data_IF_189962018657
#
_entry.id   IF_189962018657
#
_cell.length_a   1.000
_cell.length_b   1.000
_cell.length_c   1.000
_cell.angle_alpha   90.00
_cell.angle_beta   90.00
_cell.angle_gamma   90.00
#
_symmetry.space_group_name_H-M   'P 1'
#
loop_
_entity.id
_entity.type
_entity.pdbx_description
1 polymer ?
#
# COMPACT_ATOMS: atom_id res chain seq x y z
N UNK A 1 -3.98 -23.85 -14.88
CA UNK A 1 -2.86 -23.79 -15.13
C UNK A 1 -3.07 -21.98 -14.28
N UNK A 2 -2.94 -22.02 -12.60
CA UNK A 2 -2.72 -20.94 -12.01
C UNK A 2 -2.10 -20.80 -10.82
N UNK A 3 -0.70 -21.18 -10.56
CA UNK A 3 -0.13 -21.96 -9.36
C UNK A 3 0.96 -21.10 -9.14
N UNK A 4 0.66 -20.03 -8.50
CA UNK A 4 2.13 -19.50 -8.23
C UNK A 4 1.89 -18.36 -6.48
N UNK A 5 0.50 -18.21 -6.44
CA UNK A 5 0.75 -17.04 -5.29
C UNK A 5 0.27 -17.26 -3.76
N UNK A 6 0.90 -18.62 -3.38
CA UNK A 6 0.36 -19.44 -1.78
C UNK A 6 1.67 -19.18 -1.30
N UNK A 7 2.55 -18.68 -1.81
CA UNK A 7 4.06 -18.69 -1.07
C UNK A 7 4.62 -17.75 -0.41
N UNK A 8 4.57 -16.44 -0.22
CA UNK A 8 4.19 -15.69 0.65
C UNK A 8 3.87 -15.58 2.24
N UNK A 9 4.17 -16.47 2.80
CA UNK A 9 4.57 -16.45 4.47
C UNK A 9 3.53 -16.21 5.14
N UNK A 10 2.67 -16.81 5.92
CA UNK A 10 1.24 -16.99 6.73
C UNK A 10 1.73 -15.48 7.73
N UNK A 11 3.37 -15.02 8.06
CA UNK A 11 3.45 -13.60 8.88
C UNK A 11 3.32 -12.53 7.98
N UNK A 12 2.92 -12.94 6.92
CA UNK A 12 3.09 -11.01 5.78
C UNK A 12 1.34 -11.41 5.97
N UNK A 13 0.61 -11.68 6.02
CA UNK A 13 -0.72 -11.49 5.88
C UNK A 13 -1.25 -10.98 7.42
N UNK A 14 -0.50 -11.14 8.44
CA UNK A 14 -0.78 -10.24 9.77
C UNK A 14 -0.19 -9.13 10.05
N UNK A 15 0.35 -8.55 9.10
CA UNK A 15 0.92 -6.80 8.36
C UNK A 15 -0.05 -6.54 8.42
N UNK A 16 -0.06 -4.85 8.73
CA UNK A 16 -1.01 -3.84 8.35
C UNK A 16 -0.87 -3.82 7.08
N UNK A 17 -2.07 -3.73 6.14
CA UNK A 17 -1.81 -3.77 4.54
C UNK A 17 -2.20 -2.22 4.54
N UNK A 18 -1.31 -1.60 3.39
CA UNK A 18 -2.05 -0.27 2.74
C UNK A 18 -2.50 -0.21 1.34
N UNK A 19 -3.61 0.18 0.79
CA UNK A 19 -3.87 0.23 -0.43
C UNK A 19 -3.56 1.47 -1.24
N UNK A 20 -2.51 1.55 -1.76
CA UNK A 20 -1.72 2.49 -2.49
C UNK A 20 -2.29 2.59 -4.19
N UNK A 21 -3.14 3.33 -5.03
CA UNK A 21 -3.18 3.74 -5.85
C UNK A 21 -2.39 4.21 -6.33
N UNK A 22 -1.57 3.95 -7.64
CA UNK A 22 -0.41 4.34 -8.24
C UNK A 22 -0.73 5.03 -9.60
N UNK A 23 -0.22 5.90 -10.06
CA UNK A 23 -0.62 6.27 -11.61
C UNK A 23 -1.93 7.43 -11.73
N UNK A 24 -2.22 7.77 -10.93
CA UNK A 24 -3.06 8.77 -10.91
C UNK A 24 -2.74 10.57 -11.86
N UNK A 25 -1.56 10.09 -12.39
CA UNK A 25 -1.25 11.16 -13.61
C UNK A 25 -2.06 10.92 -14.70
N UNK A 26 -2.62 9.84 -15.12
CA UNK A 26 -3.13 9.40 -16.00
C UNK A 26 -4.61 9.91 -16.50
N UNK A 27 -5.18 10.33 -15.06
CA UNK A 27 -6.11 10.81 -14.89
C UNK A 27 -6.65 12.06 -13.88
N UNK A 28 -8.02 12.81 -14.23
CA UNK A 28 -7.91 13.67 -13.31
C UNK A 28 -8.47 13.02 -12.13
N UNK A 29 -8.03 14.02 -10.67
CA UNK A 29 -8.37 14.05 -9.50
C UNK A 29 -9.05 13.59 -9.20
N UNK A 30 -10.54 14.00 -9.75
CA UNK A 30 -11.88 13.65 -9.32
C UNK A 30 -12.10 12.41 -9.59
N UNK A 31 -11.88 12.20 -10.96
CA UNK A 31 -11.57 10.38 -11.56
C UNK A 31 -10.82 9.48 -10.72
N UNK A 32 -9.88 9.66 -10.46
CA UNK A 32 -9.10 9.09 -9.78
C UNK A 32 -9.59 8.47 -8.37
N UNK A 33 -9.96 9.56 -7.46
CA UNK A 33 -10.65 9.56 -6.63
C UNK A 33 -12.16 8.67 -6.53
N UNK A 34 -12.99 9.17 -7.80
CA UNK A 34 -14.25 7.87 -7.89
C UNK A 34 -13.56 6.54 -8.20
N UNK A 35 -12.54 6.19 -9.13
CA UNK A 35 -12.07 4.82 -9.02
C UNK A 35 -11.92 4.51 -8.13
N UNK A 36 -10.69 4.82 -7.32
CA UNK A 36 -10.23 4.54 -6.45
C UNK A 36 -11.16 4.10 -5.21
N UNK A 37 -12.29 4.88 -4.54
CA UNK A 37 -13.13 4.75 -3.67
C UNK A 37 -13.96 3.51 -4.30
N UNK A 38 -14.44 3.33 -5.62
CA UNK A 38 -15.23 2.11 -6.00
C UNK A 38 -14.34 1.01 -6.49
N UNK A 39 -13.11 1.18 -6.22
CA UNK A 39 -12.75 0.00 -6.35
C UNK A 39 -11.98 -0.28 -5.40
N UNK A 40 -12.11 0.54 -4.26
CA UNK A 40 -11.90 0.02 -2.55
C UNK A 40 -12.92 -0.43 -2.22
N UNK A 41 -14.30 -0.01 -2.21
CA UNK A 41 -15.92 -0.22 -2.16
C UNK A 41 -16.44 -2.19 -2.71
N UNK A 42 -15.56 -2.22 -3.98
CA UNK A 42 -15.66 -3.41 -4.53
C UNK A 42 -14.54 -4.49 -3.73
N UNK A 43 -13.41 -4.43 -3.34
CA UNK A 43 -12.61 -5.21 -2.34
C UNK A 43 -12.90 -5.09 -1.16
N UNK A 44 -13.87 -4.28 -0.52
CA UNK A 44 -14.38 -4.58 1.18
C UNK A 44 -13.35 -3.65 1.77
N UNK A 45 -12.90 -2.71 1.19
CA UNK A 45 -11.58 -1.91 1.97
C UNK A 45 -12.03 -0.97 2.62
N UNK A 46 -12.21 -0.77 3.77
CA UNK A 46 -12.66 -0.04 4.80
C UNK A 46 -11.48 0.95 5.34
N UNK A 47 -10.46 0.77 5.12
CA UNK A 47 -9.25 1.27 6.01
C UNK A 47 -9.05 2.78 4.77
N UNK A 48 -7.97 3.25 5.62
CA UNK A 48 -7.03 4.65 4.67
C UNK A 48 -6.42 3.85 2.94
N UNK A 49 -6.92 4.31 2.38
CA UNK A 49 -5.94 4.11 0.96
C UNK A 49 -5.25 5.71 0.37
N UNK A 50 -4.07 5.32 0.26
CA UNK A 50 -3.47 6.81 -0.99
C UNK A 50 -3.69 6.62 -2.27
N UNK A 51 -3.36 7.86 -3.02
CA UNK A 51 -3.53 8.28 -4.63
C UNK A 51 -2.59 8.75 -4.45
N UNK A 52 -1.55 8.11 -5.87
CA UNK A 52 0.07 8.36 -5.51
C UNK A 52 0.09 8.61 -7.22
N UNK A 53 1.00 9.71 -7.88
CA UNK A 53 1.51 9.49 -8.96
C UNK A 53 3.32 9.09 -8.46
N UNK A 54 3.91 7.85 -8.52
CA UNK A 54 5.42 7.55 -9.10
C UNK A 54 5.82 8.40 -9.93
N UNK A 55 5.45 8.64 -11.12
CA UNK A 55 6.02 9.48 -11.92
C UNK A 55 6.51 10.94 -12.07
N UNK A 56 5.25 11.42 -11.82
CA UNK A 56 5.09 12.74 -11.22
C UNK A 56 5.64 13.12 -9.83
N UNK A 57 5.79 12.05 -9.24
CA UNK A 57 6.36 12.26 -7.51
C UNK A 57 5.45 12.93 -6.84
N UNK A 58 3.86 12.98 -7.23
CA UNK A 58 2.96 13.40 -6.50
C UNK A 58 2.24 12.41 -5.65
N UNK A 59 1.86 13.34 -4.37
CA UNK A 59 1.41 12.04 -3.27
C UNK A 59 2.14 11.03 -2.84
N UNK A 60 3.33 10.92 -3.28
CA UNK A 60 4.51 10.44 -2.53
C UNK A 60 5.44 10.99 -1.53
N UNK A 61 5.69 11.68 -1.05
CA UNK A 61 5.96 12.64 -0.01
C UNK A 61 5.28 12.13 1.14
N UNK A 62 3.86 12.43 1.25
CA UNK A 62 2.91 12.21 2.16
C UNK A 62 2.65 10.92 2.79
N UNK A 63 3.04 9.93 1.57
CA UNK A 63 2.65 8.49 1.36
C UNK A 63 4.16 8.26 2.58
N UNK A 64 5.16 8.70 2.17
CA UNK A 64 6.41 8.78 2.97
C UNK A 64 6.45 9.30 4.65
N UNK A 65 6.14 10.16 4.43
CA UNK A 65 5.53 10.79 6.02
C UNK A 65 4.89 9.47 6.40
N UNK A 66 3.83 9.50 6.19
CA UNK A 66 2.35 8.48 6.91
C UNK A 66 3.47 7.04 7.07
N UNK A 67 4.22 6.50 6.14
CA UNK A 67 4.68 5.46 6.40
C UNK A 67 6.01 5.65 7.88
N UNK A 68 6.76 6.34 7.66
CA UNK A 68 7.90 6.70 8.88
C UNK A 68 7.05 7.05 10.43
N UNK A 69 5.87 7.60 10.41
CA UNK A 69 5.40 8.04 11.57
C UNK A 69 4.48 6.83 11.53
N UNK A 70 4.49 5.40 10.98
CA UNK A 70 3.70 4.23 11.08
C UNK A 70 5.02 3.50 11.67
N UNK A 71 6.28 3.68 11.39
CA UNK A 71 7.53 2.95 11.80
C UNK A 71 7.89 3.59 13.04
N UNK A 72 7.61 4.69 13.30
CA UNK A 72 7.59 5.58 14.77
C UNK A 72 6.70 4.96 16.00
N UNK A 73 5.59 5.12 15.46
CA UNK A 73 4.91 4.54 16.55
C UNK A 73 4.63 3.33 16.65
N UNK A 74 5.10 2.58 15.75
CA UNK A 74 5.26 0.72 16.10
C UNK A 74 6.46 0.58 16.28
N UNK A 75 7.41 0.78 17.27
CA UNK A 75 8.57 0.04 17.16
C UNK A 75 8.96 -1.41 17.62
N UNK A 76 8.59 -1.65 16.77
CA UNK A 76 8.85 -3.81 16.98
C UNK A 76 7.77 -4.32 16.43
N UNK A 77 8.23 -4.55 15.09
CA UNK A 77 8.70 -6.30 14.76
C UNK A 77 9.89 -6.08 13.39
N UNK A 78 10.88 -5.70 13.90
CA UNK A 78 11.77 -5.73 13.03
C UNK A 78 12.63 -7.36 12.98
N UNK A 79 12.11 -8.08 12.19
CA UNK A 79 12.10 -8.86 11.73
C UNK A 79 13.03 -9.19 11.21
N UNK A 80 14.18 -9.53 11.78
CA UNK A 80 15.53 -9.80 12.25
C UNK A 80 15.91 -10.60 10.81
N UNK A 81 16.02 -9.65 9.73
CA UNK A 81 16.64 -10.63 8.50
C UNK A 81 17.66 -11.34 8.58
N UNK A 82 17.35 -12.82 8.62
CA UNK A 82 18.46 -13.43 8.69
C UNK A 82 18.51 -13.59 7.05
N UNK A 83 19.74 -12.61 7.00
CA UNK A 83 20.87 -13.40 5.80
C UNK A 83 21.06 -14.53 6.26
N UNK A 84 20.54 -15.51 5.90
CA UNK A 84 21.19 -16.50 5.34
C UNK A 84 22.03 -16.57 4.00
N UNK A 85 23.24 -17.11 4.33
CA UNK A 85 24.14 -17.56 3.65
C UNK A 85 23.83 -17.41 2.29
#
# INVERSE_FOLDING_TARGET
>A
MLASWKKYSEKLAEKPRWLVFNKIDLMDKAEAEAKAKAIAEAMGWEDKYYLISAASQMGVKDLCWDVMTFIIEKPGDSGRRSEAA
#
